data_IF_916542190404
#
_entry.id   IF_916542190404
#
_cell.length_a   1.000
_cell.length_b   1.000
_cell.length_c   1.000
_cell.angle_alpha   90.00
_cell.angle_beta   90.00
_cell.angle_gamma   90.00
#
_symmetry.space_group_name_H-M   'P 1'
#
loop_
_entity.id
_entity.type
_entity.pdbx_description
1 polymer ?
#
# COMPACT_ATOMS: atom_id res chain seq x y z
N UNK A 1 19.84 -4.14 -33.44
CA UNK A 1 20.95 -2.99 -32.04
C UNK A 1 21.08 -1.72 -33.18
N UNK A 2 20.45 -0.98 -31.79
CA UNK A 2 20.53 0.38 -31.95
C UNK A 2 21.14 0.68 -30.38
N UNK A 3 22.40 0.25 -29.96
CA UNK A 3 22.54 1.26 -28.61
C UNK A 3 22.11 2.54 -28.63
N UNK A 4 21.25 2.52 -27.23
CA UNK A 4 20.44 4.06 -27.01
C UNK A 4 21.98 4.83 -26.61
N UNK A 5 21.32 5.98 -27.10
CA UNK A 5 22.62 7.13 -27.03
C UNK A 5 22.18 7.87 -25.59
N UNK A 6 23.06 7.35 -24.26
CA UNK A 6 23.25 7.86 -22.84
C UNK A 6 24.19 8.91 -23.28
N UNK A 7 22.88 10.08 -22.85
CA UNK A 7 23.42 11.56 -23.12
C UNK A 7 24.32 11.71 -21.11
N UNK A 8 25.70 12.31 -21.72
CA UNK A 8 27.00 11.97 -20.74
C UNK A 8 26.03 13.15 -19.05
N UNK A 9 25.18 13.76 -19.70
CA UNK A 9 24.56 15.03 -18.68
C UNK A 9 23.41 14.38 -17.80
N UNK A 10 22.79 13.45 -18.15
CA UNK A 10 21.50 13.36 -17.16
C UNK A 10 22.18 12.85 -15.89
N UNK A 11 21.64 14.14 -14.45
CA UNK A 11 22.01 13.37 -13.23
C UNK A 11 21.81 11.61 -13.12
N UNK A 12 22.60 11.49 -12.30
CA UNK A 12 22.61 10.26 -11.71
C UNK A 12 21.13 10.09 -10.86
N UNK A 13 20.40 8.98 -11.31
CA UNK A 13 18.92 8.95 -10.42
C UNK A 13 19.43 8.15 -9.01
N UNK A 14 18.66 8.65 -8.59
CA UNK A 14 18.50 8.36 -7.02
C UNK A 14 18.21 6.75 -6.54
N UNK A 15 17.24 6.40 -7.72
CA UNK A 15 16.69 4.87 -8.22
C UNK A 15 16.76 5.08 -9.38
N UNK A 16 16.76 3.59 -9.87
CA UNK A 16 16.48 3.25 -11.22
C UNK A 16 16.54 1.84 -11.21
N UNK A 17 14.97 1.60 -11.66
CA UNK A 17 14.64 0.59 -12.11
C UNK A 17 14.18 -0.19 -13.50
N UNK A 18 14.79 -1.16 -13.92
CA UNK A 18 14.83 -1.57 -15.23
C UNK A 18 14.01 -2.68 -15.25
N UNK A 19 12.83 -2.85 -16.06
CA UNK A 19 12.82 -4.33 -16.62
C UNK A 19 12.52 -5.08 -15.22
N UNK A 20 11.90 -4.59 -14.19
CA UNK A 20 11.30 -5.72 -13.43
C UNK A 20 10.46 -6.48 -12.97
N UNK A 21 10.30 -7.39 -12.58
CA UNK A 21 9.54 -8.57 -12.78
C UNK A 21 9.03 -9.35 -11.17
N UNK A 22 8.04 -10.04 -11.24
CA UNK A 22 7.90 -10.61 -9.57
C UNK A 22 6.74 -11.15 -9.84
N UNK A 23 6.51 -12.68 -9.40
CA UNK A 23 5.57 -13.53 -9.17
C UNK A 23 5.49 -13.78 -7.53
N UNK A 24 4.58 -13.64 -6.48
CA UNK A 24 4.35 -14.24 -5.03
C UNK A 24 4.83 -16.26 -5.89
N UNK A 25 5.19 -16.64 -4.48
CA UNK A 25 5.64 -18.03 -4.62
C UNK A 25 4.02 -18.73 -4.68
N UNK A 26 4.16 -19.94 -5.64
CA UNK A 26 2.56 -20.38 -5.92
C UNK A 26 1.34 -19.63 -6.24
N UNK A 27 1.60 -18.38 -6.81
CA UNK A 27 0.71 -17.17 -7.49
C UNK A 27 1.25 -16.81 -8.97
N UNK A 28 0.00 -15.90 -9.40
CA UNK A 28 0.38 -15.36 -11.10
C UNK A 28 1.14 -14.19 -10.50
N UNK A 29 1.54 -13.78 -11.88
CA UNK A 29 2.75 -12.57 -11.78
C UNK A 29 2.00 -11.71 -11.67
N UNK A 30 2.70 -11.08 -10.79
CA UNK A 30 2.20 -9.56 -10.40
C UNK A 30 2.11 -8.78 -11.05
N UNK A 31 3.42 -8.40 -11.73
CA UNK A 31 3.90 -7.34 -12.51
C UNK A 31 5.39 -8.27 -13.30
N UNK A 32 5.36 -7.35 -14.48
CA UNK A 32 6.76 -7.71 -14.93
C UNK A 32 6.66 -6.08 -15.87
N UNK A 33 7.99 -6.29 -16.37
CA UNK A 33 8.50 -4.89 -17.39
C UNK A 33 8.45 -3.69 -16.37
N UNK A 34 8.38 -3.67 -15.08
CA UNK A 34 8.19 -2.16 -14.49
C UNK A 34 9.66 -1.39 -14.49
N UNK A 35 9.72 -0.41 -14.97
CA UNK A 35 10.80 0.41 -15.53
C UNK A 35 10.90 2.19 -15.16
N UNK A 36 11.41 2.67 -14.41
CA UNK A 36 11.36 4.42 -13.67
C UNK A 36 12.39 4.26 -13.30
N UNK A 37 12.90 5.88 -13.48
CA UNK A 37 13.54 6.40 -11.99
C UNK A 37 13.19 7.54 -11.14
N UNK A 38 13.55 7.50 -10.56
CA UNK A 38 13.57 8.69 -9.47
C UNK A 38 14.97 9.93 -9.34
N UNK A 39 15.03 11.11 -9.82
CA UNK A 39 16.01 12.04 -9.11
C UNK A 39 16.28 12.05 -7.97
N UNK A 40 17.58 12.52 -7.83
CA UNK A 40 17.93 13.03 -6.45
C UNK A 40 17.13 14.16 -6.04
N UNK A 41 16.61 14.11 -4.88
CA UNK A 41 15.70 14.88 -3.86
C UNK A 41 14.08 15.41 -4.83
N UNK A 42 13.89 14.07 -5.50
CA UNK A 42 12.50 14.05 -6.27
C UNK A 42 11.92 12.88 -5.22
N UNK A 43 10.86 13.81 -4.55
CA UNK A 43 9.16 13.08 -3.86
C UNK A 43 8.46 12.57 -5.43
N UNK A 44 8.67 11.08 -5.38
CA UNK A 44 8.21 10.11 -6.05
C UNK A 44 6.98 9.32 -5.58
N UNK A 45 5.72 9.32 -5.91
CA UNK A 45 4.37 8.37 -5.94
C UNK A 45 4.41 7.45 -6.62
N UNK A 46 4.20 5.88 -5.83
CA UNK A 46 3.74 4.58 -6.55
C UNK A 46 2.22 4.91 -6.44
N UNK A 47 1.41 4.88 -7.75
CA UNK A 47 -0.28 4.55 -7.91
C UNK A 47 -0.65 3.21 -8.49
N UNK A 48 -1.72 2.79 -8.18
CA UNK A 48 -2.23 1.61 -8.57
C UNK A 48 -3.08 0.92 -7.90
N UNK A 49 -4.03 0.18 -8.77
CA UNK A 49 -4.63 -0.75 -8.22
C UNK A 49 -4.54 -1.23 -6.95
N UNK A 50 -5.40 -2.13 -5.91
CA UNK A 50 -5.12 -2.84 -4.44
C UNK A 50 -4.44 -4.44 -5.16
N UNK A 51 -3.54 -4.99 -4.15
CA UNK A 51 -2.67 -5.91 -5.15
C UNK A 51 -2.02 -5.48 -6.17
N UNK A 52 -1.60 -4.56 -6.83
CA UNK A 52 -0.71 -4.65 -8.41
C UNK A 52 0.90 -4.85 -7.67
N UNK A 53 0.98 -5.03 -6.49
CA UNK A 53 2.56 -4.73 -6.32
C UNK A 53 3.34 -3.70 -5.44
N UNK A 54 2.44 -2.94 -5.61
CA UNK A 54 3.29 -1.35 -5.04
C UNK A 54 4.05 -1.55 -3.84
N UNK A 55 3.22 -2.22 -2.72
CA UNK A 55 4.54 -2.17 -1.56
C UNK A 55 5.23 -3.39 -1.83
N UNK A 56 5.13 -4.52 -2.64
CA UNK A 56 6.18 -5.20 -3.28
C UNK A 56 7.06 -4.85 -3.66
N UNK A 57 7.02 -3.70 -4.16
CA UNK A 57 8.15 -2.95 -5.32
C UNK A 57 9.47 -2.63 -4.46
N UNK A 58 8.59 -1.70 -3.18
CA UNK A 58 9.19 -1.30 -1.90
C UNK A 58 10.13 -1.97 -1.10
N UNK A 59 9.44 -3.60 -1.53
CA UNK A 59 10.00 -4.57 -0.52
C UNK A 59 11.53 -5.33 -0.95
N UNK A 60 11.47 -5.18 -2.51
CA UNK A 60 12.08 -5.42 -3.46
C UNK A 60 13.11 -4.51 -3.41
N UNK A 61 13.35 -3.43 -3.40
CA UNK A 61 14.28 -2.29 -3.47
C UNK A 61 14.61 -2.00 -2.26
N UNK A 62 13.78 -2.10 -0.71
CA UNK A 62 14.79 -2.51 0.01
C UNK A 62 15.36 -4.08 0.49
N UNK A 63 15.47 -4.69 -0.21
CA UNK A 63 16.29 -6.06 -0.07
C UNK A 63 15.31 -7.19 0.83
N UNK A 64 14.29 -6.86 0.79
CA UNK A 64 13.58 -7.76 1.83
C UNK A 64 12.91 -9.12 1.39
N UNK A 65 12.80 -8.87 0.05
CA UNK A 65 12.73 -9.96 -1.07
C UNK A 65 13.24 -9.65 -2.02
N UNK A 66 13.67 -10.76 -3.01
CA UNK A 66 14.49 -10.85 -4.25
C UNK A 66 13.46 -10.46 -5.54
N UNK A 67 13.40 -10.09 -6.79
CA UNK A 67 13.10 -10.09 -7.64
C UNK A 67 13.05 -11.33 -8.55
N UNK A 68 12.29 -11.56 -9.40
CA UNK A 68 12.25 -12.40 -10.32
C UNK A 68 13.18 -12.61 -11.41
N UNK A 69 13.04 -11.11 -12.07
CA UNK A 69 13.73 -10.80 -13.23
C UNK A 69 13.76 -9.05 -13.11
N UNK A 70 15.20 -8.41 -14.01
CA UNK A 70 15.06 -7.10 -13.96
C UNK A 70 16.52 -6.82 -13.24
N UNK A 71 16.30 -5.39 -13.42
CA UNK A 71 17.75 -4.85 -12.48
C UNK A 71 17.00 -3.89 -11.78
N UNK A 72 17.72 -3.44 -10.41
CA UNK A 72 17.53 -1.96 -9.88
C UNK A 72 18.53 -1.71 -9.28
N UNK A 73 18.77 0.03 -9.04
CA UNK A 73 20.36 0.79 -8.02
C UNK A 73 19.65 1.30 -7.12
N UNK A 74 20.03 1.58 -6.12
CA UNK A 74 19.19 2.61 -5.17
C UNK A 74 20.95 3.45 -4.66
N UNK A 75 21.35 4.64 -5.01
CA UNK A 75 22.63 5.48 -4.69
C UNK A 75 22.25 6.02 -3.41
N UNK A 76 23.45 6.11 -2.35
CA UNK A 76 23.19 6.38 -1.32
C UNK A 76 22.49 5.64 -0.14
N UNK A 77 22.93 6.14 1.32
CA UNK A 77 21.80 5.51 2.29
C UNK A 77 20.35 5.24 2.23
N UNK A 78 20.05 4.30 2.53
CA UNK A 78 18.18 3.92 2.05
C UNK A 78 17.88 3.79 3.46
N UNK A 79 16.59 4.62 3.97
CA UNK A 79 15.83 4.57 5.17
C UNK A 79 14.51 3.57 4.82
N UNK A 80 14.13 2.81 4.81
CA UNK A 80 12.52 2.31 5.33
C UNK A 80 11.46 1.69 6.02
N UNK A 81 10.33 2.48 6.07
CA UNK A 81 9.04 2.63 6.70
C UNK A 81 8.19 1.68 5.58
N UNK A 82 7.88 0.74 6.36
CA UNK A 82 6.79 -0.73 6.26
C UNK A 82 5.81 -0.40 6.51
N UNK A 83 4.63 -0.94 6.14
CA UNK A 83 3.42 -0.83 6.59
C UNK A 83 3.02 -1.12 7.97
N UNK A 84 3.43 -1.84 8.27
CA UNK A 84 3.61 -2.76 9.61
C UNK A 84 4.70 -2.08 10.82
N UNK A 85 4.92 -1.20 10.42
CA UNK A 85 5.82 -0.08 11.50
C UNK A 85 4.67 0.50 12.29
N UNK A 86 4.58 0.49 13.61
CA UNK A 86 3.74 0.80 14.25
C UNK A 86 2.94 -0.46 14.89
N UNK A 87 2.42 -1.45 13.82
CA UNK A 87 1.81 -2.60 14.46
C UNK A 87 2.61 -3.88 15.15
N UNK A 88 3.65 -3.27 15.43
CA UNK A 88 4.84 -4.17 16.20
C UNK A 88 3.85 -4.84 17.08
N UNK A 89 4.51 -5.80 18.02
CA UNK A 89 3.67 -6.37 19.11
C UNK A 89 3.53 -5.58 19.98
N UNK A 90 2.64 -5.77 20.75
CA UNK A 90 2.33 -4.73 22.29
C UNK A 90 3.24 -4.78 23.07
N UNK A 91 3.71 -6.05 23.17
CA UNK A 91 4.61 -6.27 24.35
C UNK A 91 6.21 -5.86 23.84
N UNK A 92 6.95 -5.92 22.80
CA UNK A 92 8.12 -4.93 22.58
C UNK A 92 8.01 -3.57 23.03
N UNK A 93 9.30 -3.56 23.20
CA UNK A 93 9.78 -2.45 23.62
C UNK A 93 9.99 -1.10 22.76
N UNK A 94 10.49 0.25 23.32
CA UNK A 94 10.54 1.36 22.06
C UNK A 94 11.75 0.73 21.36
N UNK A 95 13.20 0.46 21.60
CA UNK A 95 13.89 0.36 21.28
C UNK A 95 13.94 -1.39 20.25
N UNK A 96 13.31 -1.83 20.83
CA UNK A 96 12.85 -3.10 19.88
C UNK A 96 12.19 -2.58 18.69
N UNK A 97 11.04 -2.01 18.43
CA UNK A 97 10.43 -0.94 17.16
C UNK A 97 11.60 -0.22 16.72
N UNK A 98 11.96 0.55 17.13
CA UNK A 98 13.48 1.34 16.23
C UNK A 98 14.37 1.25 15.83
N UNK A 99 15.24 0.19 16.12
CA UNK A 99 16.15 -0.60 15.89
C UNK A 99 15.53 -1.35 14.40
N UNK A 100 14.03 -1.57 13.94
CA UNK A 100 13.88 -2.14 12.77
C UNK A 100 13.86 -1.37 11.68
N UNK A 101 14.02 0.24 12.45
CA UNK A 101 13.98 1.38 10.80
C UNK A 101 15.26 1.89 11.00
N UNK A 102 15.97 1.45 11.75
CA UNK A 102 17.66 2.09 11.68
C UNK A 102 18.01 1.45 10.06
N UNK A 103 19.73 2.00 10.12
CA UNK A 103 20.75 1.82 8.81
C UNK A 103 20.43 -0.04 9.13
N UNK A 104 20.75 -0.09 7.80
CA UNK A 104 21.12 -2.00 8.22
C UNK A 104 22.19 -2.42 8.75
N UNK A 105 23.51 -1.50 9.05
CA UNK A 105 24.40 -1.58 9.83
C UNK A 105 24.27 -1.78 11.31
N UNK A 106 23.42 -0.90 11.61
CA UNK A 106 23.00 -0.44 12.94
C UNK A 106 21.92 -1.67 13.24
N UNK A 107 21.10 -1.87 12.66
CA UNK A 107 19.75 -2.88 12.77
C UNK A 107 20.24 -4.14 13.46
N UNK A 108 21.69 -4.64 12.28
CA UNK A 108 22.02 -6.11 13.07
C UNK A 108 22.79 -5.78 14.48
N UNK A 109 23.80 -4.75 14.76
CA UNK A 109 24.25 -4.50 16.15
C UNK A 109 22.97 -4.49 17.02
N UNK A 110 21.73 -3.42 16.76
CA UNK A 110 21.16 -3.38 17.55
C UNK A 110 20.19 -4.56 18.20
N UNK A 111 19.64 -5.41 17.15
CA UNK A 111 19.39 -7.05 17.16
C UNK A 111 20.30 -7.60 18.18
N UNK A 112 21.37 -7.68 17.94
CA UNK A 112 22.31 -8.72 18.73
C UNK A 112 22.90 -7.83 20.32
N UNK A 113 22.34 -6.63 20.13
CA UNK A 113 22.39 -5.84 21.31
C UNK A 113 21.28 -6.63 22.56
N UNK A 114 19.81 -6.40 21.81
CA UNK A 114 18.37 -6.81 22.49
C UNK A 114 18.69 -8.29 22.88
N UNK A 115 19.29 -9.25 22.05
CA UNK A 115 19.40 -10.60 22.22
C UNK A 115 20.32 -10.88 23.69
N UNK A 116 21.34 -10.16 23.19
CA UNK A 116 22.32 -9.93 24.13
C UNK A 116 21.82 -9.30 25.85
N UNK A 117 20.94 -8.84 25.51
CA UNK A 117 20.70 -8.12 26.96
C UNK A 117 19.40 -9.18 27.15
N UNK A 118 18.79 -9.92 26.32
CA UNK A 118 17.74 -10.59 26.99
C UNK A 118 18.29 -12.11 27.75
N UNK A 119 19.89 -12.76 26.69
CA UNK A 119 19.90 -13.57 27.29
C UNK A 119 21.13 -13.54 28.92
N UNK A 120 20.96 -12.29 28.97
CA UNK A 120 21.87 -11.67 30.83
C UNK A 120 20.64 -11.59 31.39
N UNK A 121 19.56 -11.43 31.28
CA UNK A 121 18.11 -11.45 31.78
C UNK A 121 18.10 -12.98 32.45
N UNK A 122 17.85 -13.44 31.40
CA UNK A 122 17.82 -14.96 31.39
C UNK A 122 18.55 -16.03 32.25
N UNK A 123 20.17 -15.37 32.03
CA UNK A 123 21.31 -15.99 32.69
C UNK A 123 21.76 -17.15 31.93
N UNK A 124 21.66 -17.07 31.04
CA UNK A 124 22.19 -17.87 29.56
C UNK A 124 23.50 -17.34 29.14
N UNK A 125 24.11 -15.87 29.17
CA UNK A 125 25.06 -15.48 29.34
C UNK A 125 25.96 -15.04 30.64
N UNK A 126 26.96 -14.88 30.67
CA UNK A 126 28.48 -15.00 31.65
C UNK A 126 28.51 -13.10 31.43
N UNK A 127 27.57 -12.39 31.05
CA UNK A 127 27.87 -10.58 30.85
C UNK A 127 29.05 -10.25 29.60
N UNK A 128 29.81 -11.15 28.93
CA UNK A 128 31.31 -11.46 27.65
C UNK A 128 30.21 -11.16 26.53
N UNK A 129 29.05 -11.91 25.94
CA UNK A 129 28.27 -11.67 24.67
C UNK A 129 27.53 -10.05 25.10
N UNK A 130 27.03 -9.83 25.95
CA UNK A 130 26.34 -8.51 26.51
C UNK A 130 27.49 -7.35 25.83
N UNK A 131 29.07 -7.56 26.81
CA UNK A 131 29.90 -6.33 26.45
C UNK A 131 30.44 -6.51 25.41
N UNK A 132 30.38 -7.40 24.96
CA UNK A 132 30.53 -7.29 23.21
C UNK A 132 29.41 -6.39 22.07
N UNK A 133 28.43 -7.26 22.63
CA UNK A 133 27.47 -6.68 21.32
C UNK A 133 27.24 -5.09 21.69
N UNK A 134 27.29 -4.23 23.09
CA UNK A 134 27.05 -3.22 23.75
C UNK A 134 28.54 -2.41 23.04
N UNK A 135 29.73 -2.96 23.09
CA UNK A 135 30.92 -2.35 22.62
C UNK A 135 30.77 -2.17 20.64
N UNK A 136 30.18 -3.41 20.09
CA UNK A 136 29.84 -3.10 18.89
C UNK A 136 28.76 -2.12 18.23
N UNK A 137 27.51 -1.99 19.05
CA UNK A 137 26.62 -1.07 19.28
C UNK A 137 27.30 0.67 19.30
N UNK A 138 27.81 0.99 20.32
CA UNK A 138 28.86 2.01 20.52
C UNK A 138 29.69 2.55 19.05
N UNK A 139 30.84 1.63 19.14
CA UNK A 139 31.78 1.33 17.58
C UNK A 139 30.95 1.75 16.60
N UNK A 140 29.53 1.51 15.99
CA UNK A 140 29.12 1.73 15.10
C UNK A 140 27.74 3.16 14.86
N UNK A 141 27.75 3.69 16.02
CA UNK A 141 27.37 4.68 16.23
C UNK A 141 25.85 5.05 17.12
N UNK A 142 25.89 3.90 17.42
CA UNK A 142 24.32 3.36 17.90
C UNK A 142 24.05 4.31 18.92
N UNK A 143 24.59 4.83 20.21
CA UNK A 143 24.97 6.68 20.83
C UNK A 143 24.00 7.63 20.30
N UNK A 144 24.93 7.79 19.05
CA UNK A 144 24.42 8.92 18.56
C UNK A 144 22.73 8.81 17.94
N UNK A 145 22.30 7.26 17.27
CA UNK A 145 21.25 6.71 16.94
C UNK A 145 20.09 7.10 18.49
N UNK A 146 20.75 6.85 19.35
CA UNK A 146 19.65 6.85 20.78
C UNK A 146 19.85 8.27 21.05
N UNK A 147 20.64 9.40 20.82
CA UNK A 147 20.18 10.75 20.69
C UNK A 147 19.05 11.08 19.82
N UNK A 148 19.48 10.56 18.68
CA UNK A 148 18.35 11.28 17.28
C UNK A 148 16.72 10.37 18.17
N UNK A 149 16.99 9.49 18.55
CA UNK A 149 15.65 8.90 19.06
C UNK A 149 14.67 9.65 20.23
N UNK A 150 15.59 9.92 20.80
CA UNK A 150 15.46 11.02 22.00
C UNK A 150 15.05 12.44 22.18
N UNK A 151 15.55 13.25 20.76
CA UNK A 151 15.22 14.39 19.81
C UNK A 151 14.07 13.98 19.70
N UNK A 152 13.81 12.79 18.58
CA UNK A 152 12.22 12.64 17.75
C UNK A 152 11.40 12.73 18.66
N UNK A 153 11.88 11.53 19.81
CA UNK A 153 10.61 11.29 21.08
C UNK A 153 9.97 13.08 21.16
N UNK A 154 11.09 13.70 22.10
CA UNK A 154 10.18 15.17 22.35
C UNK A 154 9.81 15.84 21.33
N UNK A 155 10.05 15.63 20.46
CA UNK A 155 8.86 16.60 19.25
C UNK A 155 7.69 15.66 18.45
N UNK A 156 7.54 14.43 18.97
CA UNK A 156 6.33 13.54 18.53
C UNK A 156 5.32 12.92 19.71
N UNK A 157 6.24 12.68 20.48
CA UNK A 157 5.21 11.85 21.75
C UNK A 157 5.09 12.91 22.73
N UNK A 158 3.59 13.13 23.16
CA UNK A 158 3.20 13.89 24.48
C UNK A 158 4.03 13.69 25.88
N UNK A 159 3.94 11.95 25.73
CA UNK A 159 4.63 11.57 27.22
C UNK A 159 6.44 11.47 27.02
N UNK A 160 7.36 12.04 27.58
CA UNK A 160 8.58 11.90 27.69
C UNK A 160 9.03 10.74 27.87
N UNK A 161 9.99 10.39 27.41
CA UNK A 161 10.48 8.75 27.04
C UNK A 161 11.90 8.95 27.50
N UNK A 162 11.71 7.82 28.93
CA UNK A 162 12.99 8.53 29.45
C UNK A 162 13.81 7.64 29.10
N UNK A 163 13.79 6.08 29.08
CA UNK A 163 14.32 4.78 28.64
C UNK A 163 13.72 4.46 27.29
N UNK A 164 14.08 3.86 26.30
CA UNK A 164 13.73 2.96 24.97
C UNK A 164 13.73 1.87 25.69
N UNK A 165 14.56 1.07 26.36
CA UNK A 165 14.78 -0.33 26.81
C UNK A 165 13.49 -0.95 27.76
N UNK A 166 12.81 -0.11 27.94
CA UNK A 166 12.09 -0.43 29.23
C UNK A 166 10.39 0.07 29.17
N UNK A 167 10.49 0.89 28.28
CA UNK A 167 9.21 1.40 27.71
C UNK A 167 8.73 0.34 26.43
N UNK A 168 6.78 0.43 26.67
CA UNK A 168 6.67 -0.70 25.84
C UNK A 168 6.06 0.09 25.05
N UNK A 169 5.67 -0.57 23.25
CA UNK A 169 5.17 -0.21 22.56
C UNK A 169 3.73 0.31 22.91
N UNK A 170 3.16 -0.79 23.27
CA UNK A 170 1.59 -1.03 23.77
C UNK A 170 1.64 1.19 24.75
N UNK A 171 2.61 1.39 25.04
CA UNK A 171 2.13 2.42 25.71
C UNK A 171 1.89 3.70 24.57
N UNK A 172 2.46 3.86 24.04
CA UNK A 172 1.86 4.65 22.75
C UNK A 172 0.90 4.55 22.21
N UNK A 173 0.01 5.54 21.44
CA UNK A 173 -0.73 5.81 20.37
C UNK A 173 -0.56 5.07 19.30
N UNK A 174 -1.13 4.45 18.24
CA UNK A 174 -0.11 3.90 16.70
C UNK A 174 -0.10 5.36 16.32
N UNK A 175 -0.66 6.38 16.05
CA UNK A 175 -0.53 7.64 15.71
C UNK A 175 0.88 8.17 16.25
N UNK A 176 0.83 8.14 17.61
CA UNK A 176 2.61 8.71 18.09
C UNK A 176 3.87 8.19 17.63
N UNK A 177 3.35 6.01 17.51
CA UNK A 177 4.44 5.15 17.16
C UNK A 177 4.42 5.93 15.85
N UNK A 178 3.42 6.31 15.01
CA UNK A 178 4.16 6.34 13.26
C UNK A 178 4.46 7.55 13.89
N UNK A 179 3.85 8.86 14.12
CA UNK A 179 4.87 9.71 13.98
C UNK A 179 6.00 10.22 14.36
N UNK A 180 6.61 9.69 15.53
CA UNK A 180 8.27 9.05 15.89
C UNK A 180 8.79 8.72 14.80
N UNK A 181 8.32 7.14 14.24
CA UNK A 181 9.27 6.65 13.52
C UNK A 181 9.17 7.66 12.16
N UNK A 182 8.44 8.25 11.31
CA UNK A 182 8.42 9.21 10.46
C UNK A 182 9.38 10.59 11.04
N UNK A 183 9.10 10.94 12.00
CA UNK A 183 9.76 12.44 12.48
C UNK A 183 11.79 11.75 12.33
N UNK A 184 11.86 10.52 12.78
CA UNK A 184 12.90 9.90 12.77
C UNK A 184 13.80 9.87 10.83
N UNK A 185 12.78 8.85 10.45
CA UNK A 185 13.13 8.95 8.83
C UNK A 185 13.79 10.37 8.16
N UNK A 186 12.59 11.59 8.24
CA UNK A 186 12.87 12.59 7.77
C UNK A 186 13.76 13.27 8.26
N UNK A 187 14.02 13.07 9.67
CA UNK A 187 15.38 13.86 9.54
C UNK A 187 16.74 13.62 9.51
N UNK A 188 16.59 12.15 9.31
CA UNK A 188 17.87 11.55 9.56
C UNK A 188 18.84 11.68 8.75
N UNK A 189 18.53 12.31 7.49
CA UNK A 189 19.86 12.80 6.54
C UNK A 189 20.11 11.87 5.55
N UNK A 190 19.21 10.38 5.63
CA UNK A 190 19.48 9.43 4.43
C UNK A 190 19.41 10.34 3.05
N UNK A 191 19.94 9.35 1.75
CA UNK A 191 20.04 9.90 0.43
C UNK A 191 18.58 9.83 0.23
N UNK A 192 17.95 8.36 0.31
CA UNK A 192 16.14 7.90 0.12
C UNK A 192 15.95 7.24 1.28
N UNK A 193 14.70 7.49 1.21
CA UNK A 193 13.15 7.53 1.55
C UNK A 193 12.36 6.39 0.99
N UNK A 194 11.94 5.51 1.23
CA UNK A 194 11.00 4.51 1.17
C UNK A 194 10.30 4.36 1.93
N UNK A 195 8.74 4.83 1.34
CA UNK A 195 7.46 5.32 2.23
C UNK A 195 6.52 4.02 2.52
N UNK A 196 5.69 3.29 3.10
CA UNK A 196 4.74 2.51 2.73
C UNK A 196 3.61 3.01 3.41
N UNK A 197 2.83 4.39 2.76
CA UNK A 197 1.34 4.45 3.64
C UNK A 197 1.99 5.51 4.63
N UNK A 198 2.44 6.08 4.48
CA UNK A 198 2.95 7.14 5.35
C UNK A 198 1.33 7.72 6.48
N UNK A 199 0.47 7.64 5.82
CA UNK A 199 -0.66 8.70 6.13
C UNK A 199 -2.00 7.75 6.79
N UNK A 200 -1.32 6.57 7.05
CA UNK A 200 -2.40 5.60 7.49
C UNK A 200 -2.21 6.00 8.69
N UNK A 201 -2.88 5.55 9.30
CA UNK A 201 -3.67 6.11 10.88
C UNK A 201 -3.20 7.50 11.46
N UNK A 202 -3.01 8.14 10.90
CA UNK A 202 -2.48 9.73 11.60
C UNK A 202 -4.22 10.64 11.36
N UNK A 203 -3.79 11.39 12.32
CA UNK A 203 -4.89 12.43 12.28
C UNK A 203 -5.01 13.40 11.42
N UNK A 204 -5.98 14.14 11.35
CA UNK A 204 -5.55 15.56 10.46
C UNK A 204 -4.97 16.51 10.63
N UNK A 205 -4.36 16.60 12.16
CA UNK A 205 -3.61 17.42 12.52
C UNK A 205 -2.08 16.86 11.98
N UNK A 206 -1.61 15.32 12.52
CA UNK A 206 -0.72 14.77 12.22
C UNK A 206 -0.58 14.96 10.48
N UNK A 207 -1.29 14.81 9.70
CA UNK A 207 -1.23 14.59 8.66
C UNK A 207 -0.50 16.09 8.01
N UNK A 208 -1.37 17.11 8.29
CA UNK A 208 -0.84 18.48 8.36
C UNK A 208 0.68 18.50 8.46
N UNK A 209 1.53 17.98 9.87
CA UNK A 209 2.68 18.08 10.07
C UNK A 209 3.42 17.16 9.02
N UNK A 210 2.97 15.89 8.65
CA UNK A 210 3.33 15.08 7.63
C UNK A 210 3.71 15.43 6.21
N UNK A 211 2.88 16.46 5.70
CA UNK A 211 3.07 17.21 4.36
C UNK A 211 3.48 18.38 4.25
N UNK A 212 3.86 18.71 5.89
CA UNK A 212 5.03 20.07 5.70
C UNK A 212 6.39 19.03 6.22
N UNK A 213 6.80 18.46 6.64
CA UNK A 213 7.86 17.57 7.02
C UNK A 213 8.49 17.35 5.58
N UNK A 214 7.84 16.19 4.80
CA UNK A 214 8.02 15.83 3.39
C UNK A 214 8.38 17.06 2.69
N UNK A 215 7.77 18.29 2.94
CA UNK A 215 8.35 19.51 1.47
C UNK A 215 9.86 20.20 2.28
N UNK A 216 9.57 19.90 3.23
CA UNK A 216 11.58 20.08 4.02
C UNK A 216 12.63 19.31 3.35
N UNK A 217 12.09 17.99 3.67
CA UNK A 217 12.95 17.06 3.11
C UNK A 217 13.71 17.19 2.11
N UNK A 218 15.01 17.10 2.03
CA UNK A 218 15.96 17.17 0.78
C UNK A 218 16.31 15.77 0.40
N UNK A 219 16.00 14.59 1.16
CA UNK A 219 16.09 13.42 0.97
C UNK A 219 15.34 12.82 -0.80
N UNK A 220 15.54 12.13 -1.42
CA UNK A 220 15.06 11.37 -2.36
C UNK A 220 13.91 10.58 -1.92
N UNK A 221 12.58 10.78 -1.84
CA UNK A 221 11.37 10.12 -1.71
C UNK A 221 10.38 9.21 -2.46
N UNK A 222 10.45 8.07 -2.36
CA UNK A 222 9.42 6.67 -3.37
C UNK A 222 8.61 6.62 -2.42
N UNK A 223 7.26 6.82 -2.23
CA UNK A 223 6.04 6.46 -1.35
C UNK A 223 4.96 5.91 -2.14
N UNK A 224 4.11 4.89 -1.23
CA UNK A 224 2.97 4.60 -1.70
C UNK A 224 2.37 5.25 -0.83
N UNK A 225 1.25 5.73 -1.29
CA UNK A 225 -0.39 6.42 -0.43
C UNK A 225 -1.38 6.56 -1.44
N UNK A 226 -2.35 6.21 -0.76
CA UNK A 226 -3.67 6.63 -1.31
C UNK A 226 -4.43 7.67 -0.71
N UNK A 227 -3.98 8.45 0.22
CA UNK A 227 -4.61 9.94 0.35
C UNK A 227 -4.07 10.70 -0.95
N UNK A 228 -5.01 11.51 -1.43
CA UNK A 228 -5.59 12.43 -2.73
C UNK A 228 -4.23 13.70 -2.33
N UNK A 229 -4.91 14.05 -1.17
CA UNK A 229 -4.39 15.08 -0.45
C UNK A 229 -2.85 15.05 -0.32
N UNK A 230 -2.49 14.43 0.10
CA UNK A 230 -0.82 14.17 0.49
C UNK A 230 -0.06 14.07 -0.76
N UNK A 231 -0.81 13.23 -1.78
CA UNK A 231 -0.13 12.79 -2.80
C UNK A 231 0.01 14.77 -4.05
N UNK A 232 -1.47 15.35 -4.14
CA UNK A 232 -1.42 16.62 -4.73
C UNK A 232 -0.40 17.50 -4.07
N UNK A 233 -0.10 17.66 -2.46
CA UNK A 233 0.77 18.74 -2.19
C UNK A 233 2.27 17.93 -2.35
N UNK A 234 2.79 17.03 -2.18
CA UNK A 234 3.81 16.66 -1.79
C UNK A 234 4.60 15.80 -3.04
N UNK A 235 4.04 14.88 -3.83
CA UNK A 235 4.36 14.27 -5.17
C UNK A 235 4.84 15.04 -6.22
N UNK A 236 6.03 15.37 -6.77
CA UNK A 236 6.57 16.13 -8.02
C UNK A 236 6.52 14.90 -9.00
N UNK A 237 6.32 13.99 -8.94
CA UNK A 237 6.15 12.80 -9.69
C UNK A 237 5.12 11.07 -9.30
N UNK A 238 4.69 11.12 -10.35
CA UNK A 238 3.80 9.96 -10.00
C UNK A 238 3.87 8.64 -10.92
N UNK A 239 4.44 7.78 -10.15
CA UNK A 239 4.81 6.20 -11.21
C UNK A 239 3.02 5.35 -10.99
N UNK A 240 2.84 4.76 -12.29
CA UNK A 240 1.47 4.10 -12.06
C UNK A 240 2.06 2.98 -12.43
N UNK A 241 1.78 2.07 -11.66
CA UNK A 241 1.14 0.62 -11.73
C UNK A 241 0.33 0.44 -12.33
N UNK A 242 -0.09 -0.04 -13.48
CA UNK A 242 -1.40 -0.91 -13.89
C UNK A 242 -1.25 -1.43 -15.61
N UNK A 243 -1.82 -2.88 -15.14
CA UNK A 243 -2.07 -3.68 -16.37
C UNK A 243 -0.47 -4.32 -15.98
N UNK A 244 0.16 -4.82 -16.29
CA UNK A 244 1.58 -5.33 -16.15
C UNK A 244 2.75 -4.92 -16.05
N UNK A 245 2.80 -3.25 -16.22
CA UNK A 245 4.06 -2.77 -16.49
C UNK A 245 3.53 -1.30 -15.80
N UNK A 246 4.12 -0.26 -15.60
CA UNK A 246 4.22 1.05 -15.39
C UNK A 246 4.73 1.98 -16.70
N UNK A 247 3.96 3.11 -16.03
CA UNK A 247 4.97 4.70 -16.66
C UNK A 247 4.67 5.46 -15.73
N UNK A 248 5.46 6.79 -16.16
CA UNK A 248 5.72 7.54 -15.16
C UNK A 248 5.18 9.24 -15.35
N UNK A 249 4.38 9.78 -14.49
CA UNK A 249 3.71 11.03 -14.96
C UNK A 249 4.54 12.24 -14.35
N UNK A 250 5.17 13.13 -14.54
CA UNK A 250 5.98 14.27 -14.19
C UNK A 250 5.11 15.24 -13.98
N UNK A 251 4.72 15.21 -12.76
CA UNK A 251 3.92 16.47 -12.67
C UNK A 251 3.16 16.23 -10.79
N UNK A 252 2.39 16.86 -10.45
CA UNK A 252 1.24 16.90 -8.96
C UNK A 252 0.62 15.65 -9.41
N UNK A 253 -0.12 15.20 -8.95
CA UNK A 253 -1.35 14.38 -8.83
C UNK A 253 -2.33 15.11 -8.89
N UNK A 254 -2.43 16.34 -9.46
CA UNK A 254 -3.84 17.39 -9.63
C UNK A 254 -4.11 16.64 -11.57
N UNK A 255 -2.77 17.08 -11.72
CA UNK A 255 -2.61 16.78 -13.44
C UNK A 255 -2.66 14.81 -14.06
N UNK A 256 -2.91 14.41 -13.01
CA UNK A 256 -2.42 13.07 -13.31
C UNK A 256 -3.85 12.35 -13.81
N UNK A 257 -4.86 12.82 -13.23
CA UNK A 257 -6.34 12.08 -14.03
C UNK A 257 -6.75 12.43 -15.40
N UNK A 258 -5.92 13.71 -15.38
CA UNK A 258 -6.39 14.07 -17.03
C UNK A 258 -5.01 13.61 -18.28
N UNK A 259 -4.12 13.06 -17.72
CA UNK A 259 -2.57 12.69 -18.33
C UNK A 259 -3.54 11.17 -18.08
N UNK A 260 -3.26 10.44 -17.14
CA UNK A 260 -4.35 9.17 -17.11
C UNK A 260 -5.35 8.70 -18.10
N UNK A 261 -6.62 9.52 -18.22
CA UNK A 261 -7.19 9.30 -19.44
C UNK A 261 -6.81 9.31 -20.41
N UNK A 262 -6.11 10.61 -21.08
CA UNK A 262 -5.59 10.60 -22.06
C UNK A 262 -4.12 9.66 -22.57
N UNK A 263 -3.89 9.18 -22.03
CA UNK A 263 -3.19 7.81 -22.37
C UNK A 263 -4.06 6.54 -22.20
N UNK A 264 -5.10 6.13 -21.63
CA UNK A 264 -6.38 5.42 -22.12
C UNK A 264 -7.16 5.24 -23.34
N UNK A 265 -6.85 6.60 -23.57
CA UNK A 265 -7.48 7.04 -24.89
C UNK A 265 -6.45 6.65 -26.28
N UNK A 266 -5.26 7.20 -26.35
CA UNK A 266 -4.10 6.79 -26.82
C UNK A 266 -4.35 5.15 -27.17
N UNK A 267 -4.29 4.66 -26.10
CA UNK A 267 -3.88 3.18 -26.09
C UNK A 267 -5.40 2.29 -26.56
N UNK A 268 -6.53 2.74 -26.21
CA UNK A 268 -7.34 2.72 -27.11
C UNK A 268 -7.45 3.01 -29.04
N UNK A 269 -7.04 3.78 -28.90
CA UNK A 269 -6.80 4.10 -30.74
C UNK A 269 -5.77 3.09 -31.39
N UNK A 270 -4.87 2.34 -30.57
CA UNK A 270 -3.32 2.26 -31.23
C UNK A 270 -3.97 0.48 -31.20
N UNK A 271 -4.68 0.17 -30.29
CA UNK A 271 -5.39 -0.61 -30.32
C UNK A 271 -6.41 -1.13 -31.34
N UNK A 272 -7.14 -0.44 -31.74
CA UNK A 272 -8.29 -0.20 -32.62
C UNK A 272 -7.52 -0.04 -33.74
N UNK A 273 -6.27 0.78 -33.94
CA UNK A 273 -5.77 0.89 -35.39
C UNK A 273 -4.94 -0.88 -36.20
N UNK A 274 -4.64 -1.08 -34.81
CA UNK A 274 -3.88 -2.74 -35.25
C UNK A 274 -4.58 -3.76 -35.00
N UNK A 275 -5.81 -3.83 -34.50
CA UNK A 275 -7.11 -4.74 -34.78
C UNK A 275 -7.37 -4.70 -36.73
N UNK A 276 -7.64 -3.38 -37.07
CA UNK A 276 -8.04 -2.53 -38.33
C UNK A 276 -7.08 -3.53 -39.02
N UNK A 277 -5.69 -2.94 -38.74
CA UNK A 277 -4.50 -3.75 -39.94
C UNK A 277 -4.30 -4.58 -39.80
N UNK A 278 -5.07 -5.85 -38.82
CA UNK A 278 -4.47 -6.91 -38.69
C UNK A 278 -5.63 -7.55 -39.64
N UNK A 279 -7.59 -6.98 -39.71
CA UNK A 279 -8.27 -7.97 -40.25
C UNK A 279 -7.90 -7.17 -41.50
N UNK A 280 -7.11 -6.28 -42.18
CA UNK A 280 -7.15 -5.53 -43.40
C UNK A 280 -6.06 -6.61 -44.18
N UNK A 281 -5.03 -7.44 -43.83
CA UNK A 281 -3.98 -7.67 -43.50
C UNK A 281 -4.30 -9.59 -43.84
N UNK A 282 -5.17 -10.27 -42.53
CA UNK A 282 -5.90 -11.11 -42.83
C UNK A 282 -6.61 -11.69 -44.33
N UNK A 283 -7.40 -10.81 -44.49
CA UNK A 283 -8.40 -10.72 -45.63
C UNK A 283 -7.76 -10.57 -46.65
N UNK A 284 -6.70 -9.92 -47.16
CA UNK A 284 -5.72 -9.50 -47.97
C UNK A 284 -5.19 -11.12 -48.36
N UNK A 285 -4.22 -11.93 -47.33
CA UNK A 285 -3.91 -12.74 -47.40
C UNK A 285 -5.20 -14.15 -47.52
N UNK A 286 -6.31 -13.86 -47.03
CA UNK A 286 -7.71 -15.15 -47.17
C UNK A 286 -7.53 -14.69 -49.18
N UNK A 287 -7.99 -13.59 -49.69
CA UNK A 287 -8.12 -13.32 -51.00
C UNK A 287 -6.78 -13.69 -51.90
N UNK A 288 -5.82 -13.63 -51.59
CA UNK A 288 -4.53 -13.97 -52.25
C UNK A 288 -4.50 -15.74 -52.18
N UNK A 289 -5.05 -16.08 -51.11
CA UNK A 289 -4.72 -17.90 -51.02
C UNK A 289 -5.85 -18.42 -51.59
N UNK A 290 -7.28 -17.69 -52.19
CA UNK A 290 -8.26 -18.29 -52.84
C UNK A 290 -7.74 -18.35 -54.60
N UNK A 291 -6.91 -16.56 -54.79
CA UNK A 291 -6.61 -16.63 -56.06
C UNK A 291 -5.42 -18.05 -56.53
N UNK A 292 -4.78 -18.27 -55.63
CA UNK A 292 -3.27 -19.17 -55.81
C UNK A 292 -4.25 -20.45 -56.02
N UNK A 293 -5.32 -20.89 -55.03
CA UNK A 293 -5.91 -22.41 -55.92
C UNK A 293 -6.84 -21.97 -57.17
N UNK A 294 -6.83 -21.27 -57.43
CA UNK A 294 -7.22 -21.01 -58.63
C UNK A 294 -6.23 -20.73 -60.09
N UNK A 295 -4.87 -20.47 -59.43
CA UNK A 295 -4.06 -19.93 -60.80
C UNK A 295 -2.40 -20.34 -59.59
N UNK A 296 -1.87 -21.51 -60.34
CA UNK A 296 -0.81 -21.45 -59.59
C UNK A 296 0.51 -20.19 -59.60
N UNK A 297 -0.01 -19.57 -60.35
CA UNK A 297 1.09 -18.30 -60.58
C UNK A 297 1.77 -17.29 -59.69
N UNK A 298 -0.07 -17.04 -59.18
CA UNK A 298 0.24 -17.06 -57.61
C UNK A 298 0.33 -17.43 -56.36
N UNK A 299 0.86 -18.21 -56.34
CA UNK A 299 1.25 -18.81 -55.22
C UNK A 299 2.51 -17.76 -54.41
N UNK A 300 3.42 -17.66 -55.16
CA UNK A 300 4.24 -16.68 -54.28
C UNK A 300 3.72 -15.61 -53.90
N UNK A 301 2.62 -14.89 -54.52
CA UNK A 301 1.99 -13.77 -53.96
C UNK A 301 1.25 -14.57 -52.66
N UNK A 302 0.52 -15.57 -52.40
CA UNK A 302 -0.30 -15.74 -51.39
C UNK A 302 0.65 -16.01 -50.25
N UNK A 303 2.28 -16.49 -50.38
CA UNK A 303 3.15 -16.90 -49.58
C UNK A 303 3.45 -15.62 -49.28
N UNK A 304 3.81 -14.56 -49.89
CA UNK A 304 3.96 -13.33 -49.49
C UNK A 304 3.32 -12.53 -48.36
N UNK A 305 2.06 -12.49 -48.75
CA UNK A 305 0.52 -12.13 -48.15
C UNK A 305 0.34 -12.89 -46.78
N UNK A 306 0.76 -13.96 -47.12
CA UNK A 306 0.77 -14.96 -45.50
C UNK A 306 1.68 -14.66 -44.19
N UNK A 307 2.88 -14.54 -45.09
CA UNK A 307 4.26 -14.24 -44.33
C UNK A 307 3.95 -12.80 -43.48
N UNK A 308 3.57 -11.94 -44.27
CA UNK A 308 3.70 -10.53 -43.76
C UNK A 308 2.04 -10.48 -42.81
N UNK A 309 0.68 -10.99 -42.73
CA UNK A 309 0.30 -11.13 -42.15
C UNK A 309 0.97 -11.98 -40.29
N UNK A 310 1.48 -13.20 -40.83
CA UNK A 310 2.14 -14.12 -39.55
C UNK A 310 3.12 -12.77 -38.71
N UNK A 311 3.92 -12.50 -39.73
CA UNK A 311 4.84 -10.79 -39.05
C UNK A 311 3.94 -10.04 -38.37
N UNK A 312 3.18 -9.60 -38.68
CA UNK A 312 2.94 -8.56 -38.12
C UNK A 312 2.02 -8.83 -36.86
N UNK A 313 1.29 -10.02 -36.85
CA UNK A 313 0.60 -10.68 -35.69
C UNK A 313 1.48 -11.80 -34.62
N UNK A 314 2.37 -11.94 -35.35
CA UNK A 314 3.72 -12.36 -34.39
C UNK A 314 4.68 -11.20 -33.38
N UNK A 315 4.40 -9.97 -33.51
CA UNK A 315 4.58 -8.47 -32.88
C UNK A 315 4.25 -8.65 -32.28
N UNK A 316 2.80 -9.03 -32.27
CA UNK A 316 2.09 -8.75 -31.07
C UNK A 316 1.00 -7.24 -30.99
N UNK A 317 -0.43 -7.46 -30.24
CA UNK A 317 -1.12 -6.16 -30.20
C UNK A 317 -0.23 -5.06 -29.24
N UNK A 318 -0.04 -3.72 -29.22
CA UNK A 318 -0.10 -2.98 -28.33
C UNK A 318 -0.71 -2.84 -26.68
N UNK A 319 -0.66 -2.66 -25.87
CA UNK A 319 -1.46 -3.21 -24.57
C UNK A 319 -2.45 -2.51 -24.80
N UNK A 320 -3.33 -3.60 -24.24
CA UNK A 320 -4.52 -2.79 -24.23
C UNK A 320 -4.70 -1.60 -22.87
N UNK A 321 -6.16 -0.73 -23.17
CA UNK A 321 -6.16 0.30 -22.17
C UNK A 321 -7.28 -0.45 -21.00
N UNK A 322 -6.35 -0.28 -19.53
CA UNK A 322 -6.88 -0.73 -18.61
C UNK A 322 -8.01 0.06 -17.98
N UNK A 323 -9.26 -0.77 -18.23
CA UNK A 323 -10.34 -0.24 -17.59
C UNK A 323 -10.21 0.03 -16.06
N UNK A 324 -11.28 1.02 -15.78
CA UNK A 324 -11.32 1.62 -14.52
C UNK A 324 -12.29 0.64 -13.78
N UNK A 325 -11.56 0.33 -11.93
CA UNK A 325 -12.26 -0.51 -11.72
C UNK A 325 -13.58 0.36 -10.62
N UNK A 326 -14.68 0.48 -10.98
CA UNK A 326 -15.93 0.75 -10.49
C UNK A 326 -16.48 -0.62 -9.83
N UNK A 327 -16.44 -0.28 -8.18
CA UNK A 327 -17.04 -1.13 -7.41
C UNK A 327 -18.47 -0.50 -7.10
N UNK A 328 -19.68 -0.71 -7.53
CA UNK A 328 -20.70 -0.45 -7.25
C UNK A 328 -21.42 -0.73 -5.97
N UNK A 329 -21.05 -0.49 -4.95
CA UNK A 329 -21.73 -0.51 -3.70
C UNK A 329 -23.07 0.39 -3.44
N UNK A 330 -24.08 -1.01 -2.86
CA UNK A 330 -25.34 -0.80 -3.15
C UNK A 330 -25.84 -0.67 -1.16
N UNK A 331 -25.68 -0.42 -0.25
CA UNK A 331 -26.11 -0.27 0.69
C UNK A 331 -27.94 -0.37 0.60
N UNK A 332 -28.60 -1.50 0.91
CA UNK A 332 -29.74 -1.79 1.21
C UNK A 332 -30.06 -2.03 2.47
N UNK A 333 -30.61 -1.37 3.37
CA UNK A 333 -31.14 -0.71 4.56
C UNK A 333 -32.70 -1.60 4.61
N UNK A 334 -33.01 -2.34 5.21
CA UNK A 334 -34.55 -2.84 5.60
C UNK A 334 -35.37 -1.69 6.28
N UNK A 335 -36.27 -1.53 6.30
CA UNK A 335 -37.12 -0.69 6.87
C UNK A 335 -37.16 -0.46 8.50
N UNK A 336 -36.85 0.57 8.78
CA UNK A 336 -35.63 1.23 10.07
C UNK A 336 -37.29 2.30 10.41
N UNK A 337 -37.06 2.41 12.37
CA UNK A 337 -37.39 3.99 12.61
C UNK A 337 -37.23 5.19 12.18
N UNK A 338 -37.68 6.40 12.45
CA UNK A 338 -37.50 7.61 11.72
C UNK A 338 -35.92 7.78 12.32
N UNK A 339 -36.40 7.53 13.75
CA UNK A 339 -35.02 7.61 14.40
C UNK A 339 -34.09 5.86 14.57
N UNK A 340 -33.01 5.98 14.59
CA UNK A 340 -32.41 5.09 14.21
C UNK A 340 -31.37 4.54 15.65
N UNK A 341 -30.71 5.87 16.00
CA UNK A 341 -30.05 6.01 17.60
C UNK A 341 -30.46 7.02 18.13
N UNK A 342 -30.50 6.99 19.59
CA UNK A 342 -29.98 8.18 20.16
C UNK A 342 -29.29 8.08 21.44
N UNK A 343 -28.41 9.22 21.47
CA UNK A 343 -27.20 8.82 22.71
C UNK A 343 -28.11 9.85 23.72
N UNK A 344 -27.86 9.52 25.11
CA UNK A 344 -28.45 10.42 25.91
C UNK A 344 -26.91 10.45 27.58
N UNK A 345 -26.90 11.71 27.09
CA UNK A 345 -25.78 11.97 28.50
C UNK A 345 -24.39 11.11 28.18
N UNK A 346 -24.11 10.66 26.99
CA UNK A 346 -23.08 9.59 26.67
C UNK A 346 -21.77 9.56 26.98
N UNK A 347 -20.79 9.16 27.82
CA UNK A 347 -19.14 9.26 28.17
C UNK A 347 -18.75 7.81 28.64
N UNK A 348 -17.31 8.51 27.40
CA UNK A 348 -16.67 6.87 28.04
C UNK A 348 -15.41 7.44 28.74
N UNK A 349 -15.56 6.46 29.96
CA UNK A 349 -14.39 7.39 31.11
C UNK A 349 -14.03 9.28 31.15
N UNK A 350 -12.81 9.40 30.64
CA UNK A 350 -12.37 10.30 30.78
C UNK A 350 -12.32 10.97 28.97
N UNK A 351 -12.61 10.15 28.25
CA UNK A 351 -12.22 10.11 26.82
C UNK A 351 -12.58 11.41 26.03
N UNK A 352 -14.17 11.42 26.33
CA UNK A 352 -15.03 12.70 26.12
C UNK A 352 -16.07 13.68 26.98
N UNK A 353 -16.75 14.82 26.96
CA UNK A 353 -17.79 15.42 27.92
C UNK A 353 -18.95 14.12 27.30
N UNK A 354 -19.74 14.02 28.42
CA UNK A 354 -21.13 13.42 27.88
C UNK A 354 -21.95 14.32 26.87
N UNK A 355 -22.15 13.44 25.98
CA UNK A 355 -22.89 14.39 24.89
C UNK A 355 -24.79 13.78 25.04
N UNK A 356 -25.44 14.63 24.01
CA UNK A 356 -26.97 14.01 23.65
C UNK A 356 -26.90 14.33 21.78
N UNK A 357 -27.14 13.28 21.14
CA UNK A 357 -27.57 13.68 20.06
C UNK A 357 -28.40 11.94 19.35
N UNK A 358 -29.35 12.65 18.20
CA UNK A 358 -30.04 11.99 17.68
C UNK A 358 -29.36 11.55 16.35
N UNK A 359 -29.45 9.95 15.71
CA UNK A 359 -28.98 9.91 14.09
C UNK A 359 -30.28 9.05 13.62
N UNK A 360 -31.00 9.55 12.83
CA UNK A 360 -31.99 9.63 11.68
C UNK A 360 -31.91 8.58 10.92
N UNK A 361 -32.82 8.09 10.26
CA UNK A 361 -32.62 7.15 9.33
C UNK A 361 -32.71 7.86 7.96
N UNK A 362 -31.44 7.15 7.15
CA UNK A 362 -31.07 8.04 5.68
C UNK A 362 -29.78 8.71 6.15
N UNK A 363 -29.55 9.40 7.41
CA UNK A 363 -28.47 9.93 7.57
C UNK A 363 -27.01 9.64 7.53
N UNK A 364 -26.12 10.26 7.15
CA UNK A 364 -24.67 10.03 7.03
C UNK A 364 -24.26 10.81 7.91
N UNK A 365 -23.43 9.95 9.22
CA UNK A 365 -22.68 10.76 10.32
C UNK A 365 -20.97 10.75 9.93
N UNK A 366 -20.60 11.78 10.15
CA UNK A 366 -18.69 11.63 10.17
C UNK A 366 -18.73 11.94 11.98
N UNK A 367 -18.21 10.66 12.42
CA UNK A 367 -17.04 10.98 13.73
C UNK A 367 -15.65 11.36 13.31
N UNK A 368 -15.74 12.81 13.57
CA UNK A 368 -13.94 13.57 13.23
C UNK A 368 -13.73 13.87 14.41
N UNK A 369 -12.10 13.58 14.89
CA UNK A 369 -11.65 13.98 16.19
C UNK A 369 -10.41 13.58 15.76
N UNK A 370 -9.27 14.11 17.25
CA UNK A 370 -7.75 13.81 17.27
C UNK A 370 -7.91 11.89 17.51
N UNK A 371 -6.92 11.56 17.60
CA UNK A 371 -6.22 10.15 18.04
C UNK A 371 -6.27 9.78 19.56
N UNK A 372 -6.96 9.03 19.82
CA UNK A 372 -7.17 9.00 21.07
C UNK A 372 -8.42 9.96 21.89
N UNK A 373 -8.97 10.28 21.23
CA UNK A 373 -10.59 11.09 21.62
C UNK A 373 -11.89 10.25 22.18
N UNK A 374 -11.20 8.52 22.07
CA UNK A 374 -12.56 7.48 22.03
C UNK A 374 -13.27 7.50 21.10
N UNK A 375 -12.72 7.83 19.71
CA UNK A 375 -13.76 7.54 18.73
C UNK A 375 -14.29 5.86 18.44
N UNK A 376 -13.12 5.37 18.66
CA UNK A 376 -13.79 3.86 18.47
C UNK A 376 -14.55 3.35 19.40
N UNK A 377 -13.76 3.65 21.04
CA UNK A 377 -14.68 3.31 21.94
C UNK A 377 -16.46 3.65 21.48
N UNK A 378 -16.24 4.95 20.67
CA UNK A 378 -17.52 5.53 20.87
C UNK A 378 -18.57 4.03 19.87
N UNK A 379 -17.81 3.80 18.57
CA UNK A 379 -18.15 2.84 17.93
C UNK A 379 -18.45 1.20 18.32
N UNK A 380 -17.62 0.95 19.18
CA UNK A 380 -17.43 -0.02 20.43
C UNK A 380 -18.84 -0.16 20.97
N UNK A 381 -19.47 0.91 21.63
CA UNK A 381 -20.17 1.20 22.95
C UNK A 381 -21.51 0.79 22.04
N UNK A 382 -21.93 1.10 20.52
CA UNK A 382 -22.70 0.54 19.67
C UNK A 382 -23.28 -0.89 19.72
N UNK A 383 -21.90 -1.77 19.63
CA UNK A 383 -22.36 -2.93 19.92
C UNK A 383 -21.82 -3.81 21.47
N UNK A 384 -22.36 -2.67 22.35
CA UNK A 384 -22.32 -3.10 23.92
C UNK A 384 -21.13 -4.20 24.32
N UNK A 385 -19.77 -3.40 23.64
CA UNK A 385 -18.57 -3.87 23.73
C UNK A 385 -17.51 -3.20 24.73
N UNK A 386 -18.13 -2.28 25.14
CA UNK A 386 -17.56 -1.16 25.83
C UNK A 386 -17.95 -0.74 27.56
N UNK A 387 -17.17 -1.32 28.29
CA UNK A 387 -17.49 -1.55 29.74
C UNK A 387 -17.41 -0.01 30.77
N UNK A 388 -16.79 1.08 30.40
CA UNK A 388 -16.84 2.18 30.98
C UNK A 388 -17.40 3.24 30.14
N UNK A 389 -19.02 3.07 29.74
CA UNK A 389 -20.06 3.66 29.19
C UNK A 389 -20.74 4.26 30.39
N UNK A 390 -21.04 5.26 30.36
CA UNK A 390 -21.69 6.18 31.07
C UNK A 390 -22.97 6.65 30.44
N UNK A 391 -24.16 7.00 30.92
CA UNK A 391 -25.08 7.51 30.14
C UNK A 391 -25.87 6.33 29.15
N UNK A 392 -26.72 6.79 28.08
CA UNK A 392 -27.83 5.46 27.50
C UNK A 392 -27.43 5.74 26.23
N UNK A 393 -27.68 4.63 25.39
CA UNK A 393 -27.66 4.15 24.06
C UNK A 393 -28.99 3.54 23.66
N UNK A 394 -30.00 4.08 22.93
CA UNK A 394 -31.12 3.67 22.47
C UNK A 394 -31.01 3.11 21.25
N UNK A 395 -31.49 2.06 20.73
CA UNK A 395 -32.07 1.69 18.66
C UNK A 395 -33.35 2.37 18.92
N UNK A 396 -33.94 2.47 17.65
CA UNK A 396 -34.94 2.64 17.47
C UNK A 396 -35.61 0.81 17.13
N UNK A 397 -36.97 0.80 17.07
CA UNK A 397 -37.48 -0.39 16.28
C UNK A 397 -36.47 -0.84 15.54
N UNK A 398 -36.33 -2.16 14.93
CA UNK A 398 -36.23 -3.09 13.74
C UNK A 398 -35.10 -2.64 13.60
N UNK A 399 -34.01 -1.51 13.91
CA UNK A 399 -32.73 -1.57 13.88
C UNK A 399 -31.37 -2.53 14.08
N UNK A 400 -30.76 -2.90 12.66
CA UNK A 400 -29.98 -4.20 12.93
C UNK A 400 -29.09 -3.62 12.78
N UNK A 401 -27.62 -3.28 13.30
CA UNK A 401 -26.58 -2.98 13.59
C UNK A 401 -25.50 -4.05 12.69
N UNK A 402 -24.17 -3.22 11.84
CA UNK A 402 -23.54 -3.75 11.58
C UNK A 402 -22.35 -3.02 11.59
N UNK A 403 -20.93 -3.93 12.14
CA UNK A 403 -19.79 -3.37 11.95
C UNK A 403 -18.75 -3.66 11.30
N UNK A 404 -17.89 -2.62 10.61
CA UNK A 404 -16.79 -3.14 9.71
C UNK A 404 -15.35 -2.39 10.52
N UNK A 405 -14.63 -3.04 11.16
CA UNK A 405 -13.16 -3.35 12.05
C UNK A 405 -12.18 -2.45 11.00
N UNK A 406 -11.16 -1.53 11.48
CA UNK A 406 -10.08 -0.64 10.81
C UNK A 406 -9.22 -2.02 10.48
N UNK A 407 -9.46 -3.19 11.37
CA UNK A 407 -8.72 -4.70 11.65
C UNK A 407 -9.94 -5.64 11.05
N UNK A 408 -9.50 -6.08 9.87
CA UNK A 408 -10.12 -7.58 9.43
C UNK A 408 -10.09 -8.67 10.55
N UNK A 409 -9.43 -9.01 10.94
CA UNK A 409 -9.55 -10.05 11.73
C UNK A 409 -10.73 -10.71 12.49
N UNK A 410 -11.37 -11.37 11.61
CA UNK A 410 -12.77 -12.48 11.93
C UNK A 410 -12.15 -13.93 12.27
N UNK A 411 -12.00 -14.06 13.41
CA UNK A 411 -11.69 -15.73 13.54
C UNK A 411 -12.78 -16.49 13.09
N UNK A 412 -14.09 -15.97 12.47
CA UNK A 412 -15.15 -17.24 12.44
C UNK A 412 -14.82 -17.17 10.86
N UNK A 413 -14.25 -16.57 9.96
CA UNK A 413 -13.73 -17.05 8.77
C UNK A 413 -12.55 -17.49 8.65
N UNK A 414 -11.57 -17.87 9.48
CA UNK A 414 -10.62 -18.36 9.84
C UNK A 414 -10.44 -19.75 9.00
N UNK A 415 -9.27 -20.20 7.60
CA UNK A 415 -9.25 -21.60 6.87
C UNK A 415 -11.02 -21.83 6.08
N UNK A 416 -11.66 -20.66 5.82
CA UNK A 416 -12.56 -21.00 5.16
C UNK A 416 -12.53 -19.68 3.64
N UNK A 417 -12.92 -20.02 2.72
CA UNK A 417 -13.27 -19.36 1.42
C UNK A 417 -13.95 -18.68 1.35
N UNK A 418 -13.94 -17.41 0.25
CA UNK A 418 -14.35 -16.18 0.45
C UNK A 418 -16.04 -16.89 -0.51
N UNK A 419 -15.94 -17.59 -1.33
CA UNK A 419 -17.22 -18.41 -1.92
C UNK A 419 -17.88 -19.22 -0.94
N UNK A 420 -17.49 -19.43 0.46
CA UNK A 420 -18.49 -20.35 1.13
C UNK A 420 -18.49 -19.46 2.12
N UNK A 421 -17.96 -18.35 2.97
CA UNK A 421 -18.62 -17.28 3.48
C UNK A 421 -19.59 -16.73 3.20
N UNK A 422 -19.68 -16.48 1.59
CA UNK A 422 -21.02 -15.68 0.76
C UNK A 422 -22.15 -16.90 0.79
N UNK A 423 -21.83 -17.82 0.51
CA UNK A 423 -22.84 -19.05 0.78
C UNK A 423 -23.93 -19.00 1.66
N UNK A 424 -22.79 -19.07 3.04
CA UNK A 424 -24.09 -19.05 4.13
C UNK A 424 -25.44 -18.04 4.20
N UNK A 425 -24.96 -17.35 3.47
CA UNK A 425 -26.19 -16.14 3.13
C UNK A 425 -27.05 -16.59 1.82
N UNK A 426 -26.27 -16.73 0.78
CA UNK A 426 -26.91 -16.41 -0.55
C UNK A 426 -26.88 -18.23 -0.93
N UNK A 427 -26.83 -19.00 -0.51
CA UNK A 427 -26.89 -21.03 -0.64
C UNK A 427 -26.64 -20.73 -1.97
N UNK A 428 -27.03 -20.49 -3.26
CA UNK A 428 -26.70 -20.78 -4.62
C UNK A 428 -25.07 -20.07 -4.53
N UNK A 429 -24.50 -21.65 -5.48
CA UNK A 429 -22.94 -20.69 -6.08
C UNK A 429 -23.36 -19.42 -6.88
N UNK A 430 -24.17 -20.06 -7.87
CA UNK A 430 -23.97 -18.94 -9.14
C UNK A 430 -24.13 -17.57 -8.64
N UNK A 431 -25.34 -17.29 -7.51
CA UNK A 431 -25.66 -15.69 -6.44
C UNK A 431 -24.56 -15.44 -6.09
N UNK A 432 -23.46 -16.62 -5.24
CA UNK A 432 -21.98 -16.51 -4.48
C UNK A 432 -20.96 -15.58 -5.76
N UNK A 433 -20.97 -16.39 -6.56
CA UNK A 433 -20.01 -15.75 -7.60
C UNK A 433 -20.47 -14.29 -8.37
N UNK A 434 -21.68 -14.05 -8.86
CA UNK A 434 -22.03 -13.14 -9.07
C UNK A 434 -22.25 -11.55 -7.67
N UNK A 435 -22.28 -12.12 -6.50
CA UNK A 435 -22.09 -11.12 -5.38
C UNK A 435 -20.51 -10.89 -5.29
N UNK A 436 -19.61 -12.23 -4.89
CA UNK A 436 -18.06 -11.76 -5.72
C UNK A 436 -17.77 -10.83 -6.34
N UNK A 437 -17.95 -11.15 -8.08
CA UNK A 437 -17.65 -10.44 -8.83
C UNK A 437 -18.27 -9.05 -8.88
N UNK A 438 -19.14 -8.72 -7.96
CA UNK A 438 -19.43 -7.17 -7.78
C UNK A 438 -18.67 -6.40 -7.06
N UNK A 439 -17.69 -6.97 -6.17
CA UNK A 439 -16.53 -6.43 -5.18
C UNK A 439 -15.19 -7.10 -6.01
N UNK A 440 -15.35 -7.14 -7.24
CA UNK A 440 -13.70 -7.51 -8.16
C UNK A 440 -12.97 -8.68 -7.37
N UNK A 441 -14.13 -9.70 -6.75
CA UNK A 441 -12.95 -10.77 -6.09
C UNK A 441 -13.62 -12.32 -6.69
N UNK A 442 -13.98 -12.13 -7.56
CA UNK A 442 -14.77 -13.47 -8.64
C UNK A 442 -13.07 -14.31 -8.88
N UNK A 443 -11.82 -14.00 -9.24
CA UNK A 443 -10.75 -14.51 -9.33
C UNK A 443 -10.24 -15.24 -7.87
N UNK A 444 -10.35 -14.33 -6.69
CA UNK A 444 -10.42 -14.47 -5.49
C UNK A 444 -11.50 -15.59 -4.49
N UNK A 445 -12.50 -15.87 -5.43
CA UNK A 445 -13.73 -16.58 -4.69
C UNK A 445 -13.02 -18.09 -4.29
N UNK A 446 -12.02 -18.47 -4.51
CA UNK A 446 -11.36 -19.95 -4.27
C UNK A 446 -10.77 -19.74 -2.63
N UNK A 447 -10.13 -18.43 -2.89
CA UNK A 447 -8.92 -17.86 -2.25
C UNK A 447 -9.47 -18.04 -0.95
N UNK A 448 -9.01 -18.18 0.52
CA UNK A 448 -8.79 -18.12 1.64
C UNK A 448 -9.15 -17.04 2.25
N UNK A 449 -10.13 -16.35 3.20
CA UNK A 449 -10.26 -15.25 3.53
C UNK A 449 -8.86 -14.61 4.10
N UNK A 450 -8.39 -15.21 4.73
CA UNK A 450 -6.83 -14.26 5.74
C UNK A 450 -6.11 -14.25 4.46
N UNK A 451 -5.75 -14.93 3.50
CA UNK A 451 -4.80 -14.38 2.45
C UNK A 451 -5.34 -13.16 2.05
N UNK A 452 -6.25 -12.52 1.57
CA UNK A 452 -6.69 -11.62 1.32
C UNK A 452 -6.05 -10.54 1.55
N UNK A 453 -5.58 -9.68 0.61
CA UNK A 453 -5.09 -7.86 0.94
C UNK A 453 -6.27 -7.04 1.99
N UNK A 454 -5.68 -6.67 2.93
CA UNK A 454 -6.46 -5.30 3.42
C UNK A 454 -7.73 -4.55 2.32
N UNK A 455 -7.28 -4.21 1.45
CA UNK A 455 -8.01 -3.44 0.42
C UNK A 455 -9.50 -5.22 -0.31
N UNK A 456 -8.85 -5.69 -0.48
CA UNK A 456 -9.51 -6.85 -0.69
C UNK A 456 -11.21 -7.50 0.16
#
# INVERSE_FOLDING_TARGET
MRTPYVSKNTPVSSIVVSELAYAPPGADQLFFDVSFGVAPGEHAAIVGANGVGKSTILRILSQVIEADDGEYTVNGTMLTMTQEVGMSNPNDTLREMLVEVAPKHLRTAGRALIAAEKALADGTDDGMGYATALGDWGDLGGYELESDWQAAAQRSVKTPVDDFSRRLVSELSGGERKRLVLDLLLNSGADVLLLDEPDNYLDIPTRGWLEEEIKKCRSTILMVSHDRTLLERVATKIIVIEGSGCWSHGGSYLTFPDARAKRQELLGDDLKRWNDEERRLFHHMKIMKQRAAQNFKNATKANGAETRWEKFVAAGPPPPPVPDQHIHVRFRGADSARRVVKFEDVSIGNLFLPFSEEVHFGERVGLIGPNGTGKTHLLNALFGKEEDLSGTITFGPRTSVGMFTQINDRPEFRGRTCIDIVRDKLIEEEKSMRALARYGLRNNARQEFQTLSGGQ
#
